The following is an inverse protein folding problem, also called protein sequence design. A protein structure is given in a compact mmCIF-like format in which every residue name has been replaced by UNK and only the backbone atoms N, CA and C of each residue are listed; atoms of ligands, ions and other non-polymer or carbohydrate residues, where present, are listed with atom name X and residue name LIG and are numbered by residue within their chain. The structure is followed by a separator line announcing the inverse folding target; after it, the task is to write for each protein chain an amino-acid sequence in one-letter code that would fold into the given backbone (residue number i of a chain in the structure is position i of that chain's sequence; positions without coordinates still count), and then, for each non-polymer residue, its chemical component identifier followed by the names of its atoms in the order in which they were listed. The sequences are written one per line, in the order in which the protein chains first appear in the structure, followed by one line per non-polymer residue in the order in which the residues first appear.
data_IF_240814632789
#
_entry.id   IF_240814632789
#
_cell.length_a   1.000
_cell.length_b   1.000
_cell.length_c   1.000
_cell.angle_alpha   90.00
_cell.angle_beta   90.00
_cell.angle_gamma   90.00
#
_symmetry.space_group_name_H-M   'P 1'
#
loop_
_entity.id
_entity.type
_entity.pdbx_description
1 polymer ?
#
# COMPACT_ATOMS: atom_id res chain seq x y z
N UNK A 1 -20.46 -18.40 -16.11
CA UNK A 1 -19.34 -19.11 -16.09
C UNK A 1 -17.71 -18.12 -15.49
N UNK A 2 -17.96 -17.12 -16.05
CA UNK A 2 -16.65 -16.19 -15.61
C UNK A 2 -16.39 -16.22 -13.96
N UNK A 3 -17.38 -15.65 -13.51
CA UNK A 3 -17.86 -15.16 -12.29
C UNK A 3 -17.76 -16.44 -10.97
N UNK A 4 -17.78 -17.36 -11.60
CA UNK A 4 -17.35 -18.73 -10.99
C UNK A 4 -16.04 -19.33 -10.99
N UNK A 5 -14.89 -19.18 -12.11
CA UNK A 5 -13.77 -19.50 -11.95
C UNK A 5 -13.32 -18.40 -10.80
N UNK A 6 -13.73 -17.05 -11.04
CA UNK A 6 -13.20 -16.10 -10.25
C UNK A 6 -13.57 -15.52 -8.89
N UNK A 7 -14.28 -16.76 -8.23
CA UNK A 7 -14.90 -17.29 -6.97
C UNK A 7 -14.00 -18.82 -6.13
N UNK A 8 -14.00 -19.22 -7.35
CA UNK A 8 -13.39 -20.72 -6.96
C UNK A 8 -11.62 -20.22 -6.91
N UNK A 9 -11.07 -19.38 -8.01
CA UNK A 9 -9.90 -18.84 -7.74
C UNK A 9 -9.87 -17.82 -6.48
N UNK A 10 -10.71 -16.65 -6.15
CA UNK A 10 -10.76 -16.68 -4.86
C UNK A 10 -10.72 -17.08 -3.82
N UNK A 11 -11.28 -17.90 -3.68
CA UNK A 11 -11.66 -18.94 -2.53
C UNK A 11 -10.35 -19.53 -2.07
N UNK A 12 -9.44 -20.20 -3.49
CA UNK A 12 -8.41 -21.06 -3.49
C UNK A 12 -7.04 -20.09 -2.70
N UNK A 13 -6.94 -18.98 -3.48
CA UNK A 13 -6.21 -18.02 -3.03
C UNK A 13 -6.26 -17.33 -1.19
N UNK A 14 -7.23 -17.11 -0.99
CA UNK A 14 -7.89 -17.37 0.90
C UNK A 14 -7.47 -18.57 1.31
N UNK A 15 -7.91 -19.97 1.13
CA UNK A 15 -7.65 -20.97 1.72
C UNK A 15 -5.76 -20.85 1.46
N UNK A 16 -5.02 -20.52 0.51
CA UNK A 16 -3.61 -20.96 0.31
C UNK A 16 -3.17 -19.37 1.24
N UNK A 17 -4.16 -18.84 1.85
CA UNK A 17 -2.87 -17.42 2.75
C UNK A 17 -3.16 -18.05 4.45
N UNK A 18 -4.65 -18.35 3.90
CA UNK A 18 -4.58 -19.49 5.83
C UNK A 18 -3.84 -20.39 5.88
N UNK A 19 -2.95 -21.00 5.23
CA UNK A 19 -1.90 -21.68 5.19
C UNK A 19 -0.86 -21.40 5.42
N UNK A 20 -0.17 -19.96 5.16
CA UNK A 20 0.89 -19.08 6.02
C UNK A 20 0.95 -18.79 7.67
N UNK A 21 0.11 -19.82 8.57
CA UNK A 21 -0.13 -19.54 9.53
C UNK A 21 -0.54 -18.24 10.34
N UNK A 22 -0.27 -17.72 11.44
CA UNK A 22 -0.92 -16.58 11.68
C UNK A 22 -0.46 -15.47 11.00
N UNK A 23 0.13 -14.97 10.29
CA UNK A 23 0.71 -13.93 9.62
C UNK A 23 -0.38 -13.10 8.86
N UNK A 24 -1.79 -13.59 8.44
CA UNK A 24 -2.35 -12.97 7.91
C UNK A 24 -3.78 -13.20 8.86
N UNK A 25 -4.54 -11.77 9.43
CA UNK A 25 -6.04 -11.96 9.96
C UNK A 25 -6.78 -12.77 8.73
N UNK A 26 -8.32 -13.23 9.10
CA UNK A 26 -9.31 -13.97 8.03
C UNK A 26 -9.44 -13.04 7.52
N UNK A 27 -9.44 -11.70 7.88
CA UNK A 27 -10.02 -10.26 7.08
C UNK A 27 -8.99 -10.17 6.15
N UNK A 28 -8.21 -10.10 6.42
CA UNK A 28 -6.72 -9.79 5.11
C UNK A 28 -6.76 -10.81 4.30
N UNK A 29 -6.75 -12.11 4.60
CA UNK A 29 -6.78 -13.18 3.73
C UNK A 29 -7.42 -13.04 2.97
N UNK A 30 -9.25 -12.63 3.57
CA UNK A 30 -10.11 -12.22 2.26
C UNK A 30 -9.65 -11.24 1.35
N UNK A 31 -9.27 -10.04 2.09
CA UNK A 31 -9.04 -8.50 1.30
C UNK A 31 -8.32 -8.36 0.17
N UNK A 32 -6.74 -9.54 0.27
CA UNK A 32 -5.74 -9.19 -0.20
C UNK A 32 -6.04 -10.15 -1.41
N UNK A 33 -6.73 -11.13 -1.31
CA UNK A 33 -7.22 -11.51 -2.72
C UNK A 33 -8.11 -11.20 -3.83
N UNK A 34 -8.98 -10.29 -2.74
CA UNK A 34 -10.08 -9.63 -3.60
C UNK A 34 -9.70 -8.09 -4.63
N UNK A 35 -8.50 -8.13 -4.15
CA UNK A 35 -7.81 -6.66 -4.14
C UNK A 35 -6.80 -7.58 -5.67
N UNK A 36 -6.30 -8.34 -5.32
CA UNK A 36 -5.43 -9.04 -6.66
C UNK A 36 -6.28 -9.20 -7.52
N UNK A 37 -7.50 -10.20 -7.57
CA UNK A 37 -8.37 -9.86 -8.22
C UNK A 37 -8.75 -9.07 -9.34
N UNK A 38 -9.75 -8.24 -8.63
CA UNK A 38 -9.72 -6.99 -9.16
C UNK A 38 -8.57 -6.34 -9.57
N UNK A 39 -7.20 -6.07 -9.91
CA UNK A 39 -6.43 -5.57 -10.15
C UNK A 39 -6.43 -6.41 -11.64
N UNK A 40 -5.94 -7.59 -11.50
CA UNK A 40 -6.13 -8.72 -12.85
C UNK A 40 -7.13 -8.46 -13.81
N UNK A 41 -8.32 -8.31 -13.59
CA UNK A 41 -9.39 -8.34 -14.21
C UNK A 41 -9.26 -6.34 -15.02
N UNK A 42 -8.68 -5.72 -15.06
CA UNK A 42 -8.12 -4.25 -14.84
C UNK A 42 -6.78 -4.67 -15.72
N UNK A 43 -5.96 -5.13 -15.32
CA UNK A 43 -4.62 -4.98 -15.55
C UNK A 43 -3.88 -6.71 -16.23
N UNK A 44 -4.38 -7.21 -17.78
CA UNK A 44 -3.90 -8.55 -17.74
C UNK A 44 -2.43 -8.53 -18.28
N UNK A 45 -1.99 -7.89 -17.35
CA UNK A 45 -0.34 -8.27 -17.84
C UNK A 45 -0.01 -9.61 -16.72
N UNK A 46 0.97 -10.18 -17.42
CA UNK A 46 1.65 -11.40 -16.75
C UNK A 46 2.80 -10.98 -15.50
N UNK A 47 3.35 -9.70 -16.11
CA UNK A 47 3.90 -9.15 -14.50
C UNK A 47 2.90 -9.37 -13.34
N UNK A 48 1.48 -8.71 -13.08
CA UNK A 48 1.18 -8.53 -12.19
C UNK A 48 0.87 -10.41 -11.99
N UNK A 49 0.65 -11.32 -11.92
CA UNK A 49 0.42 -12.55 -12.16
C UNK A 49 1.67 -13.34 -11.57
N UNK A 50 3.41 -12.85 -11.24
CA UNK A 50 4.09 -13.12 -10.66
C UNK A 50 4.20 -12.54 -9.42
N UNK A 51 3.20 -11.35 -9.45
CA UNK A 51 3.32 -10.64 -8.01
C UNK A 51 2.34 -11.31 -7.33
N UNK A 52 0.96 -11.61 -7.77
CA UNK A 52 0.14 -12.88 -7.34
C UNK A 52 0.65 -13.92 -7.12
N UNK A 53 1.37 -14.63 -7.89
CA UNK A 53 1.92 -15.66 -7.07
C UNK A 53 3.00 -15.82 -6.30
N UNK A 54 3.58 -14.54 -5.72
CA UNK A 54 4.67 -14.54 -5.36
C UNK A 54 4.22 -14.28 -3.37
N UNK A 55 3.15 -13.50 -3.55
CA UNK A 55 2.17 -13.50 -2.15
C UNK A 55 1.47 -14.83 -2.13
N UNK A 56 0.76 -15.46 -2.31
CA UNK A 56 -0.02 -16.81 -2.19
C UNK A 56 1.09 -17.93 -1.98
N UNK A 57 2.19 -18.15 -3.27
CA UNK A 57 3.17 -19.08 -2.69
C UNK A 57 3.21 -19.05 -1.20
N UNK A 58 3.24 -20.50 -1.48
CA UNK A 58 3.87 -21.43 0.09
C UNK A 58 4.98 -20.70 0.52
N UNK A 59 4.93 -19.91 1.98
CA UNK A 59 6.01 -19.42 2.56
C UNK A 59 6.89 -20.65 2.83
N UNK A 60 6.91 -21.71 2.69
CA UNK A 60 7.99 -22.86 2.82
C UNK A 60 9.11 -22.75 1.70
N UNK A 61 8.89 -22.47 0.39
CA UNK A 61 9.13 -22.57 -0.51
C UNK A 61 10.50 -21.49 -0.75
N UNK A 62 11.62 -21.96 -0.89
CA UNK A 62 12.89 -21.59 -1.15
C UNK A 62 12.92 -20.46 -1.96
N UNK A 63 13.70 -18.84 -1.88
CA UNK A 63 13.84 -18.18 -2.46
C UNK A 63 13.96 -18.26 -3.70
N UNK A 64 15.02 -19.66 -3.66
CA UNK A 64 16.02 -19.65 -5.81
C UNK A 64 13.98 -20.50 -6.59
N UNK A 65 13.26 -20.85 -5.87
CA UNK A 65 12.53 -22.16 -6.56
C UNK A 65 11.32 -20.59 -6.44
N UNK A 66 11.23 -19.63 -5.84
CA UNK A 66 10.12 -18.68 -6.06
C UNK A 66 10.63 -18.10 -7.09
N UNK A 67 11.82 -17.52 -7.35
CA UNK A 67 12.27 -16.76 -8.21
C UNK A 67 12.15 -17.72 -9.64
N UNK A 68 12.47 -18.54 -9.80
CA UNK A 68 12.72 -19.85 -11.10
C UNK A 68 11.10 -19.64 -11.64
N UNK A 69 10.22 -19.89 -10.38
CA UNK A 69 8.44 -19.84 -11.05
C UNK A 69 8.12 -18.77 -11.37
N UNK A 70 8.58 -17.83 -10.73
CA UNK A 70 8.37 -16.62 -11.76
C UNK A 70 8.46 -15.81 -12.65
N UNK A 71 9.98 -15.94 -13.16
CA UNK A 71 10.65 -15.81 -14.12
C UNK A 71 9.86 -16.65 -15.14
N UNK A 72 9.09 -18.08 -14.88
CA UNK A 72 8.31 -18.78 -16.03
C UNK A 72 6.77 -18.03 -16.12
N UNK A 73 6.34 -17.05 -14.89
CA UNK A 73 4.94 -16.97 -14.83
C UNK A 73 4.97 -15.35 -15.79
N UNK A 74 6.23 -14.82 -15.00
CA UNK A 74 6.06 -13.07 -15.30
C UNK A 74 6.91 -12.94 -16.73
N UNK A 75 6.87 -12.05 -17.32
CA UNK A 75 7.70 -11.56 -18.41
C UNK A 75 8.60 -10.51 -17.90
N UNK A 76 9.29 -10.99 -17.35
CA UNK A 76 10.27 -9.92 -16.01
C UNK A 76 11.19 -9.12 -17.37
N UNK A 77 11.51 -9.80 -18.36
CA UNK A 77 12.35 -8.90 -19.82
C UNK A 77 11.57 -7.81 -20.17
N UNK A 78 10.13 -8.28 -20.80
CA UNK A 78 9.34 -7.65 -20.95
C UNK A 78 9.34 -5.73 -20.15
N UNK A 79 9.00 -6.36 -18.81
CA UNK A 79 9.20 -5.24 -17.82
C UNK A 79 10.34 -5.07 -17.35
N UNK A 80 11.53 -4.98 -17.37
CA UNK A 80 12.60 -4.49 -17.61
C UNK A 80 13.05 -3.49 -18.04
N UNK A 81 12.72 -4.06 -19.87
CA UNK A 81 12.71 -3.02 -21.12
C UNK A 81 11.44 -1.55 -20.98
N UNK A 82 10.27 -2.02 -19.96
CA UNK A 82 8.88 -1.07 -19.91
C UNK A 82 9.85 -0.01 -18.86
N UNK A 83 10.27 -0.66 -17.93
CA UNK A 83 11.06 0.32 -16.63
C UNK A 83 11.97 1.04 -17.91
N UNK A 84 13.34 0.82 -18.12
CA UNK A 84 14.12 1.55 -18.91
C UNK A 84 13.70 2.22 -19.60
N UNK A 85 12.46 2.02 -20.60
CA UNK A 85 11.94 3.06 -21.43
C UNK A 85 11.38 4.15 -20.60
N UNK A 86 10.49 3.79 -19.66
CA UNK A 86 10.16 5.08 -18.59
C UNK A 86 11.10 5.85 -17.82
N UNK A 87 12.33 5.32 -17.49
CA UNK A 87 13.39 5.79 -16.99
C UNK A 87 13.91 6.91 -18.22
N UNK A 88 13.92 6.51 -19.32
CA UNK A 88 14.66 7.41 -20.57
C UNK A 88 13.26 8.62 -20.63
N UNK A 89 12.08 8.54 -20.47
CA UNK A 89 11.20 9.36 -21.19
C UNK A 89 10.51 10.15 -19.88
N UNK A 90 10.80 9.74 -18.90
CA UNK A 90 10.22 10.67 -17.80
C UNK A 90 11.70 10.95 -16.74
N UNK A 91 13.01 10.96 -17.39
CA UNK A 91 13.95 11.01 -16.26
C UNK A 91 14.20 11.87 -15.23
N UNK A 92 13.06 13.51 -15.21
CA UNK A 92 12.51 14.65 -14.13
C UNK A 92 12.13 13.70 -13.03
N UNK A 93 11.11 12.84 -13.74
CA UNK A 93 9.88 12.12 -12.61
C UNK A 93 11.37 10.91 -11.80
N UNK A 94 12.15 10.56 -12.50
CA UNK A 94 13.49 9.37 -11.71
C UNK A 94 14.29 10.22 -11.21
N UNK A 95 15.05 11.38 -11.27
CA UNK A 95 15.82 11.84 -10.98
C UNK A 95 14.95 13.00 -9.18
N UNK A 96 14.03 12.81 -9.15
CA UNK A 96 12.82 13.23 -8.07
C UNK A 96 12.60 12.31 -7.66
N UNK A 97 12.35 11.33 -7.96
CA UNK A 97 11.90 10.01 -7.02
C UNK A 97 13.67 9.49 -6.65
N UNK A 98 14.61 10.01 -7.18
CA UNK A 98 15.81 9.45 -6.38
C UNK A 98 16.39 10.18 -5.10
N UNK A 99 15.89 11.50 -5.42
CA UNK A 99 16.47 12.82 -4.64
C UNK A 99 15.79 12.35 -3.35
N UNK A 100 14.20 12.41 -3.62
CA UNK A 100 13.48 12.08 -2.49
C UNK A 100 13.81 10.33 -1.75
N UNK A 101 14.16 9.52 -2.47
CA UNK A 101 14.89 8.22 -1.88
C UNK A 101 16.25 8.66 -1.37
N UNK A 102 17.04 9.20 -1.82
CA UNK A 102 18.25 9.82 -1.30
C UNK A 102 18.03 10.27 0.27
N UNK A 103 17.13 11.64 0.10
CA UNK A 103 16.55 11.99 1.61
C UNK A 103 15.86 11.00 2.81
N UNK A 104 15.34 10.80 2.04
CA UNK A 104 15.07 9.20 2.98
C UNK A 104 15.75 8.83 3.62
N UNK A 105 16.76 8.04 3.09
CA UNK A 105 17.96 7.40 2.96
C UNK A 105 18.57 8.71 4.33
N UNK A 106 19.50 9.25 3.93
CA UNK A 106 19.68 10.28 5.26
C UNK A 106 19.54 10.74 6.30
N UNK A 107 18.05 10.94 6.07
CA UNK A 107 17.23 11.43 7.49
C UNK A 107 17.27 10.09 8.49
N UNK A 108 16.94 9.13 8.00
CA UNK A 108 16.86 7.52 8.53
C UNK A 108 18.20 7.46 8.85
N UNK A 109 19.66 7.59 8.13
CA UNK A 109 20.41 7.28 9.22
C UNK A 109 21.18 8.46 10.06
N UNK A 110 20.31 9.46 9.80
CA UNK A 110 20.60 10.80 10.84
C UNK A 110 19.93 10.81 12.18
N UNK A 111 18.79 9.50 12.29
CA UNK A 111 17.98 9.06 13.31
C UNK A 111 18.13 8.74 14.48
N UNK A 112 18.79 8.82 15.79
CA UNK A 112 19.77 8.53 16.45
C UNK A 112 18.67 7.17 16.96
N UNK A 113 19.63 6.28 16.86
CA UNK A 113 19.46 4.73 17.79
C UNK A 113 18.10 4.70 18.69
N UNK A 114 18.05 5.85 19.37
CA UNK A 114 16.96 5.67 20.29
C UNK A 114 15.58 6.62 19.89
N UNK A 115 15.16 6.74 18.55
CA UNK A 115 14.10 7.17 17.94
C UNK A 115 13.46 5.31 17.94
N UNK A 116 12.22 6.03 18.40
CA UNK A 116 11.42 4.36 18.18
C UNK A 116 11.11 4.34 16.64
N UNK A 117 11.17 2.92 16.16
CA UNK A 117 10.39 2.10 14.86
C UNK A 117 9.17 2.79 14.55
N UNK A 118 8.47 3.54 15.00
CA UNK A 118 7.18 4.11 14.65
C UNK A 118 7.65 5.21 14.42
N UNK A 119 8.76 5.82 14.54
CA UNK A 119 8.74 7.50 13.80
C UNK A 119 9.58 7.04 12.02
N UNK A 120 10.65 5.91 12.36
CA UNK A 120 11.23 5.72 10.78
C UNK A 120 10.22 5.17 10.09
N UNK A 121 9.06 4.33 10.44
CA UNK A 121 7.67 3.64 9.73
C UNK A 121 7.53 5.43 9.15
N UNK A 122 6.47 6.30 9.97
CA UNK A 122 6.16 7.48 9.61
C UNK A 122 7.12 7.75 8.21
N UNK A 123 8.27 8.40 8.56
CA UNK A 123 8.53 9.08 7.50
C UNK A 123 8.90 8.07 6.19
N UNK A 124 8.56 6.97 6.05
CA UNK A 124 8.82 6.31 4.92
C UNK A 124 6.74 6.60 4.14
N UNK A 125 5.90 6.58 5.39
CA UNK A 125 4.60 7.25 4.80
C UNK A 125 4.67 8.34 4.01
N UNK A 126 5.85 9.42 4.52
CA UNK A 126 5.36 11.14 4.30
C UNK A 126 6.51 10.68 2.52
N UNK A 127 7.63 10.20 2.58
CA UNK A 127 8.09 10.02 2.13
C UNK A 127 7.60 9.37 0.27
N UNK A 128 6.58 8.28 0.58
CA UNK A 128 5.83 7.14 -0.41
C UNK A 128 4.57 8.61 -0.84
N UNK A 129 4.08 9.64 -0.11
CA UNK A 129 3.17 10.41 -0.83
C UNK A 129 3.80 11.72 -1.45
N UNK A 130 5.48 12.13 -1.32
CA UNK A 130 6.26 13.07 -2.16
C UNK A 130 6.20 11.77 -3.70
N UNK A 131 6.82 10.55 -3.44
CA UNK A 131 6.97 9.88 -4.86
C UNK A 131 5.59 9.81 -5.43
N UNK A 132 4.26 9.68 -4.76
CA UNK A 132 3.18 8.98 -5.17
C UNK A 132 2.27 9.99 -5.92
N UNK A 133 2.48 11.14 -5.18
CA UNK A 133 1.73 12.35 -5.40
C UNK A 133 1.37 13.09 -6.70
N UNK A 134 2.46 13.11 -7.45
CA UNK A 134 2.33 13.65 -8.71
C UNK A 134 2.14 12.34 -10.13
N UNK A 135 1.68 11.42 -9.58
CA UNK A 135 1.00 10.51 -10.44
C UNK A 135 1.72 10.00 -11.74
N UNK A 136 3.38 10.55 -11.65
CA UNK A 136 3.94 9.40 -12.91
C UNK A 136 4.06 8.46 -13.21
N UNK A 137 3.84 7.73 -14.17
CA UNK A 137 3.59 6.31 -14.89
C UNK A 137 5.11 5.60 -13.98
N UNK A 138 6.36 6.32 -14.31
CA UNK A 138 7.29 5.71 -14.01
C UNK A 138 7.26 5.20 -12.35
N UNK A 139 6.54 6.22 -11.43
CA UNK A 139 6.45 6.11 -9.93
C UNK A 139 5.67 4.47 -9.96
N UNK A 140 4.90 4.15 -10.64
CA UNK A 140 3.85 3.07 -10.19
C UNK A 140 4.23 1.73 -10.84
N UNK A 141 4.96 1.80 -12.25
CA UNK A 141 5.48 0.85 -12.61
C UNK A 141 7.04 0.41 -11.83
N UNK A 142 7.94 1.10 -11.12
CA UNK A 142 8.98 0.77 -10.31
C UNK A 142 8.54 -0.21 -8.60
N UNK A 143 6.85 0.96 -8.70
CA UNK A 143 5.69 0.42 -7.07
C UNK A 143 5.73 -1.02 -7.61
N UNK A 144 5.43 -1.68 -9.33
CA UNK A 144 5.24 -2.79 -9.31
C UNK A 144 6.44 -3.71 -8.79
N UNK A 145 7.46 -3.16 -9.48
CA UNK A 145 8.77 -3.74 -9.21
C UNK A 145 8.80 -4.52 -7.92
N UNK A 146 9.16 -2.85 -6.76
CA UNK A 146 9.35 -3.47 -6.07
C UNK A 146 8.58 -4.29 -5.19
N UNK A 147 6.86 -4.47 -5.56
CA UNK A 147 6.08 -4.86 -4.94
C UNK A 147 6.18 -6.63 -5.18
N UNK A 148 6.74 -6.98 -6.11
CA UNK A 148 7.33 -8.26 -6.42
C UNK A 148 8.42 -8.86 -5.65
N UNK A 149 9.72 -7.80 -5.73
CA UNK A 149 10.64 -8.11 -4.82
C UNK A 149 10.58 -8.34 -3.26
N UNK A 150 9.58 -7.51 -3.07
CA UNK A 150 8.92 -7.75 -1.42
C UNK A 150 8.36 -8.61 -1.48
N UNK A 151 7.55 -9.40 -2.02
CA UNK A 151 6.74 -10.39 -1.92
C UNK A 151 7.67 -11.40 -1.68
N UNK A 152 8.32 -11.69 -2.96
CA UNK A 152 9.43 -12.31 -2.52
C UNK A 152 10.54 -12.59 -1.68
N UNK A 153 10.92 -12.09 -1.55
CA UNK A 153 11.72 -11.61 0.18
C UNK A 153 11.14 -11.63 1.04
N UNK A 154 9.71 -11.54 1.38
CA UNK A 154 9.14 -11.61 2.66
C UNK A 154 9.25 -12.72 3.32
N UNK A 155 9.64 -13.70 2.67
CA UNK A 155 9.54 -14.88 3.74
C UNK A 155 10.63 -15.41 3.85
N UNK A 156 12.11 -14.74 3.75
CA UNK A 156 13.55 -14.75 3.98
C UNK A 156 13.98 -14.48 5.15
N UNK A 157 14.01 -15.21 6.28
CA UNK A 157 15.02 -15.08 7.60
C UNK A 157 16.01 -13.76 7.68
N UNK A 158 16.93 -14.27 6.52
CA UNK A 158 18.11 -13.28 6.93
C UNK A 158 17.43 -11.80 6.39
N UNK A 159 16.66 -11.55 5.30
CA UNK A 159 16.28 -10.46 4.68
C UNK A 159 15.27 -9.48 6.05
N UNK A 160 14.88 -10.32 7.02
CA UNK A 160 13.55 -10.01 7.49
C UNK A 160 14.10 -9.05 9.28
N UNK A 161 15.76 -10.09 8.91
CA UNK A 161 16.65 -9.72 10.41
C UNK A 161 16.65 -8.42 10.17
N UNK A 162 17.34 -7.77 8.56
CA UNK A 162 17.61 -6.47 8.44
C UNK A 162 16.67 -5.38 8.48
N UNK A 163 15.22 -6.11 7.99
CA UNK A 163 14.01 -5.25 8.16
C UNK A 163 13.63 -5.41 10.10
N UNK A 164 14.26 -5.75 11.01
CA UNK A 164 13.02 -5.35 11.97
C UNK A 164 13.31 -4.36 12.47
N UNK A 165 14.10 -3.24 12.33
CA UNK A 165 13.68 -1.56 12.62
C UNK A 165 12.57 -1.28 11.94
N UNK A 166 12.42 -1.65 11.11
CA UNK A 166 10.56 -1.07 10.43
C UNK A 166 9.65 -2.01 10.45
N UNK A 167 9.30 -3.13 11.06
CA UNK A 167 8.09 -3.98 11.59
C UNK A 167 7.13 -3.46 12.25
N UNK A 168 6.12 -3.55 11.72
CA UNK A 168 5.05 -3.46 12.83
C UNK A 168 4.84 -4.33 14.19
N UNK A 169 4.16 -3.52 15.08
CA UNK A 169 3.26 -4.81 16.05
C UNK A 169 2.82 -5.71 15.56
N UNK A 170 2.06 -5.25 14.23
CA UNK A 170 0.77 -5.79 13.30
C UNK A 170 2.08 -6.90 12.22
N UNK A 171 2.96 -7.35 12.17
CA UNK A 171 3.58 -8.16 11.28
C UNK A 171 3.58 -9.29 11.88
N UNK A 172 3.04 -10.27 12.01
CA UNK A 172 2.77 -11.71 12.57
C UNK A 172 4.03 -12.60 11.73
N UNK A 173 4.28 -13.60 12.54
CA UNK A 173 4.71 -14.65 12.29
C UNK A 173 6.62 -14.58 11.16
N UNK A 174 6.15 -15.54 10.22
CA UNK A 174 7.41 -14.93 9.62
C UNK A 174 7.65 -14.56 7.95
N UNK A 175 7.16 -13.78 7.79
CA UNK A 175 6.62 -13.01 6.94
C UNK A 175 6.45 -11.28 7.35
N UNK A 176 6.88 -10.94 6.58
CA UNK A 176 7.13 -9.54 6.59
C UNK A 176 6.13 -8.62 5.45
N UNK A 177 4.78 -8.05 5.65
CA UNK A 177 3.79 -7.66 4.56
C UNK A 177 3.41 -6.31 4.82
N UNK A 178 3.82 -5.78 6.11
CA UNK A 178 2.91 -4.04 6.30
C UNK A 178 3.61 -3.12 5.15
N UNK A 179 5.28 -3.38 4.54
CA UNK A 179 5.30 -2.55 4.10
C UNK A 179 5.11 -2.66 2.18
N UNK A 180 4.71 -4.02 1.78
CA UNK A 180 3.93 -4.53 0.87
C UNK A 180 2.90 -4.10 0.90
N UNK A 181 2.19 -3.86 1.87
CA UNK A 181 0.88 -3.22 2.21
C UNK A 181 0.51 -2.22 1.76
N UNK A 182 1.91 -1.08 2.62
CA UNK A 182 1.75 0.34 2.37
C UNK A 182 2.18 0.64 1.31
N UNK A 183 2.75 -0.30 -0.18
CA UNK A 183 3.11 -0.04 -1.10
C UNK A 183 1.80 -0.01 -2.28
N UNK A 184 1.18 -1.27 -2.07
CA UNK A 184 -0.44 -1.82 -2.39
C UNK A 184 -0.71 -0.50 -2.42
N UNK A 185 -0.89 -0.16 -0.97
CA UNK A 185 -1.91 1.37 -0.78
C UNK A 185 -1.96 2.43 -1.30
N UNK A 186 -0.76 2.43 -2.25
CA UNK A 186 0.00 4.03 -2.72
C UNK A 186 -0.33 3.65 -4.16
N UNK A 187 -0.54 1.89 -4.22
CA UNK A 187 -0.46 1.91 -5.99
C UNK A 187 -1.68 1.51 -6.50
N UNK A 188 -2.70 0.93 -5.71
CA UNK A 188 -4.12 0.31 -6.20
C UNK A 188 -4.76 1.27 -6.43
N UNK A 189 -5.25 2.12 -5.46
CA UNK A 189 -6.36 2.80 -5.52
C UNK A 189 -6.52 3.78 -7.00
N UNK A 190 -5.50 3.96 -7.25
CA UNK A 190 -5.17 4.84 -8.59
C UNK A 190 -6.04 4.28 -9.89
N UNK A 191 -5.79 2.51 -9.95
CA UNK A 191 -6.81 1.94 -10.88
C UNK A 191 -7.99 1.57 -10.77
N UNK A 192 -8.81 2.69 -9.83
CA UNK A 192 -10.14 2.59 -9.67
C UNK A 192 -11.17 4.01 -9.54
N UNK A 193 -10.08 4.81 -8.98
CA UNK A 193 -10.53 6.10 -8.50
C UNK A 193 -9.99 7.33 -9.02
N UNK A 194 -10.38 8.57 -9.69
CA UNK A 194 -10.04 9.45 -10.00
C UNK A 194 -8.58 10.13 -9.53
N UNK A 195 -7.87 11.02 -10.50
CA UNK A 195 -6.58 11.32 -9.79
C UNK A 195 -7.07 12.33 -8.24
N UNK A 196 -7.79 13.54 -8.22
CA UNK A 196 -8.35 13.88 -7.01
C UNK A 196 -8.62 13.16 -5.82
N UNK A 197 -9.30 12.03 -6.30
CA UNK A 197 -9.89 11.28 -5.00
C UNK A 197 -8.63 10.32 -4.32
N UNK A 198 -7.88 9.98 -5.61
CA UNK A 198 -6.58 9.24 -5.78
C UNK A 198 -5.52 10.36 -4.55
N UNK A 199 -5.61 10.71 -4.87
CA UNK A 199 -4.53 11.91 -3.67
C UNK A 199 -5.82 12.45 -2.60
N UNK A 200 -6.51 11.88 -2.42
CA UNK A 200 -7.47 12.17 -1.09
C UNK A 200 -6.93 10.46 -0.25
N UNK A 201 -6.69 9.87 -0.79
CA UNK A 201 -6.57 8.62 -0.38
C UNK A 201 -5.19 8.72 -0.16
N UNK A 202 -4.17 9.13 -0.57
CA UNK A 202 -2.65 9.26 -0.75
C UNK A 202 -2.47 9.97 0.80
N UNK A 203 -3.09 11.11 1.05
CA UNK A 203 -3.34 12.09 2.11
C UNK A 203 -3.72 10.96 3.60
N UNK A 204 -5.10 10.49 3.09
CA UNK A 204 -5.19 9.50 4.32
C UNK A 204 -4.26 8.24 4.78
N UNK A 205 -3.16 7.84 3.96
CA UNK A 205 -2.46 6.65 4.49
C UNK A 205 -1.07 7.18 4.72
N UNK A 206 -0.57 8.16 4.22
CA UNK A 206 0.40 8.88 4.67
C UNK A 206 0.32 10.05 5.24
N UNK A 207 -0.57 10.92 5.68
CA UNK A 207 -0.49 12.11 6.71
C UNK A 207 -1.92 11.73 7.69
N UNK A 208 -2.90 11.58 7.33
CA UNK A 208 -3.72 11.16 8.56
C UNK A 208 -3.41 10.00 9.36
N UNK A 209 -2.61 8.74 8.89
CA UNK A 209 -2.23 7.70 10.00
C UNK A 209 -0.84 8.38 10.66
N UNK A 210 -0.11 9.11 9.90
CA UNK A 210 1.06 9.36 10.72
C UNK A 210 0.51 10.36 11.74
N UNK A 211 -0.12 11.27 11.34
CA UNK A 211 -0.59 12.03 12.63
C UNK A 211 -1.53 11.79 13.88
N UNK A 212 -2.08 10.14 13.54
CA UNK A 212 -3.18 9.92 14.05
C UNK A 212 -2.28 8.92 15.56
N UNK A 213 -0.67 8.63 14.84
CA UNK A 213 -0.10 7.36 15.21
C UNK A 213 1.20 8.74 16.49
N UNK A 214 1.23 9.56 16.09
CA UNK A 214 2.14 10.19 16.59
C UNK A 214 1.47 10.65 17.29
N UNK A 215 0.32 11.51 17.34
CA UNK A 215 -0.41 12.18 18.31
C UNK A 215 -0.55 11.17 19.37
N UNK A 216 -1.51 10.01 19.65
CA UNK A 216 -1.46 8.88 19.77
C UNK A 216 -0.17 8.58 20.91
N UNK A 217 1.08 8.41 20.51
CA UNK A 217 2.02 8.30 21.15
C UNK A 217 2.65 9.23 22.08
N UNK A 218 2.62 10.62 21.51
CA UNK A 218 2.72 11.85 22.61
C UNK A 218 1.91 11.89 23.66
N UNK A 219 0.64 11.63 23.41
CA UNK A 219 -0.72 11.49 24.78
C UNK A 219 -0.68 9.61 25.62
N UNK A 220 0.59 9.37 25.25
CA UNK A 220 0.75 7.94 25.89
C UNK A 220 0.07 7.16 26.10
N UNK A 221 -0.29 6.71 24.45
CA UNK A 221 -1.81 5.60 24.11
C UNK A 221 -1.14 4.56 23.35
N UNK A 222 -1.28 3.63 23.84
CA UNK A 222 -0.77 2.75 23.23
C UNK A 222 -1.70 1.78 21.97
N UNK A 223 -2.93 2.22 21.83
CA UNK A 223 -4.01 1.98 20.87
C UNK A 223 -4.68 3.44 20.40
N UNK A 224 -5.28 3.07 19.35
CA UNK A 224 -5.91 3.61 18.37
C UNK A 224 -7.19 5.03 19.52
N UNK A 225 -6.69 5.98 18.78
CA UNK A 225 -7.23 7.06 20.18
C UNK A 225 -8.07 8.61 19.51
N UNK A 226 -9.33 8.72 20.03
CA UNK A 226 -9.96 10.18 19.25
C UNK A 226 -9.04 11.26 19.00
N UNK A 227 -8.14 11.67 20.35
CA UNK A 227 -7.38 12.63 19.83
C UNK A 227 -6.50 12.47 18.82
N UNK A 228 -5.82 10.61 18.76
CA UNK A 228 -5.54 10.71 17.68
C UNK A 228 -5.97 10.97 16.20
N UNK A 229 -7.40 10.14 15.86
CA UNK A 229 -8.38 10.64 14.74
C UNK A 229 -8.51 11.93 14.10
N UNK A 230 -8.39 12.81 15.75
CA UNK A 230 -9.36 14.50 15.54
C UNK A 230 -7.94 14.55 14.79
N UNK A 231 -6.70 14.77 15.33
CA UNK A 231 -5.38 15.11 14.63
C UNK A 231 -4.98 15.00 13.40
N UNK A 232 -5.57 13.58 12.46
CA UNK A 232 -4.98 12.91 11.86
C UNK A 232 -6.33 13.60 10.69
N UNK A 233 -7.31 13.82 11.12
CA UNK A 233 -8.45 14.13 10.10
C UNK A 233 -7.67 15.73 9.74
N UNK A 234 -7.11 16.57 10.98
CA UNK A 234 -7.16 17.68 10.86
C UNK A 234 -5.65 17.99 9.91
N UNK A 235 -4.71 17.48 10.15
CA UNK A 235 -3.97 17.52 9.43
C UNK A 235 -3.80 17.07 7.94
N UNK A 236 -5.26 16.07 7.73
CA UNK A 236 -5.48 15.69 6.09
C UNK A 236 -6.25 16.63 5.77
N UNK A 237 -6.98 17.49 6.28
CA UNK A 237 -7.63 18.79 5.61
C UNK A 237 -6.65 20.00 5.28
N UNK A 238 -5.68 19.87 6.40
CA UNK A 238 -4.40 21.23 5.96
C UNK A 238 -3.80 20.66 4.89
N UNK A 239 -3.09 19.42 4.67
CA UNK A 239 -2.51 18.85 3.70
C UNK A 239 -3.45 19.13 1.74
N UNK A 240 -4.91 18.65 2.19
CA UNK A 240 -5.09 18.78 0.96
C UNK A 240 -5.99 19.97 0.81
N UNK A 241 -6.03 20.85 1.44
CA UNK A 241 -6.02 22.64 1.58
C UNK A 241 -5.10 23.38 0.78
N UNK A 242 -3.90 22.73 1.29
CA UNK A 242 -2.48 23.59 0.43
C UNK A 242 -2.35 23.13 -0.87
N UNK A 243 -2.74 21.73 -0.88
CA UNK A 243 -2.81 21.39 -2.77
C UNK A 243 -4.04 21.52 -2.98
N UNK A 244 -5.23 21.87 -3.03
CA UNK A 244 -6.50 22.05 -3.84
C UNK A 244 -7.21 23.29 -3.64
N UNK A 245 -6.83 23.89 -2.52
CA UNK A 245 -7.66 25.13 -2.06
C UNK A 245 -8.52 24.88 -1.67
N UNK A 246 -9.87 25.92 -1.99
CA UNK A 246 -10.70 26.06 -1.04
C UNK A 246 -12.20 24.90 -1.37
N UNK A 247 -11.63 23.47 -2.26
CA UNK A 247 -12.85 22.26 -2.20
C UNK A 247 -12.55 21.80 -0.49
N UNK A 248 -12.62 21.59 0.23
CA UNK A 248 -12.31 20.84 1.32
C UNK A 248 -13.42 19.64 1.47
N UNK A 249 -12.66 18.27 1.13
CA UNK A 249 -13.00 16.86 1.18
C UNK A 249 -13.40 16.42 2.17
N UNK A 250 -14.39 17.24 2.98
CA UNK A 250 -14.62 16.57 4.73
C UNK A 250 -15.07 15.93 5.05
N UNK A 251 -16.32 15.53 4.05
CA UNK A 251 -17.06 14.11 4.92
C UNK A 251 -16.59 12.88 4.34
N UNK A 252 -15.11 12.93 3.46
CA UNK A 252 -14.36 11.89 3.07
C UNK A 252 -13.23 11.87 4.24
N UNK A 253 -12.63 12.50 4.42
CA UNK A 253 -11.86 12.58 6.03
C UNK A 253 -12.24 12.18 7.05
N UNK A 254 -13.45 12.64 7.65
CA UNK A 254 -14.16 12.05 8.48
C UNK A 254 -14.27 10.53 8.46
N UNK A 255 -14.77 9.87 7.45
CA UNK A 255 -15.55 9.07 7.10
C UNK A 255 -13.83 8.18 7.17
N UNK A 256 -12.79 8.61 6.59
CA UNK A 256 -11.64 7.44 6.90
C UNK A 256 -10.72 7.26 8.05
N UNK A 257 -11.17 8.86 8.80
CA UNK A 257 -10.81 8.97 10.11
C UNK A 257 -11.66 7.79 11.46
N UNK A 258 -12.89 8.04 10.99
CA UNK A 258 -13.73 7.40 11.99
C UNK A 258 -13.07 5.43 11.68
N UNK A 259 -12.65 5.23 10.26
CA UNK A 259 -12.23 3.75 9.88
C UNK A 259 -10.90 3.71 10.22
N UNK A 260 -9.97 4.48 10.85
CA UNK A 260 -8.66 4.71 11.31
C UNK A 260 -9.06 4.39 12.70
N UNK A 261 -9.91 5.01 13.25
CA UNK A 261 -10.12 4.70 14.89
C UNK A 261 -10.96 3.35 15.05
N UNK A 262 -12.11 2.55 14.20
CA UNK A 262 -12.40 1.69 14.70
C UNK A 262 -11.82 0.23 14.39
N UNK A 263 -11.56 0.48 12.91
CA UNK A 263 -10.92 -0.71 12.06
C UNK A 263 -10.28 -1.49 12.72
N UNK A 264 -10.19 -2.75 12.87
CA UNK A 264 -9.16 -3.91 13.88
C UNK A 264 -8.07 -4.60 12.91
N UNK A 265 -8.41 -3.85 11.65
CA UNK A 265 -7.62 -4.45 10.67
C UNK A 265 -6.44 -3.22 10.24
N UNK A 266 -4.87 -4.02 9.41
CA UNK A 266 -4.22 -2.98 9.08
C UNK A 266 -4.34 -1.71 8.38
N UNK A 267 -4.15 -0.80 8.45
CA UNK A 267 -4.70 0.41 7.85
C UNK A 267 -3.88 1.15 6.69
N UNK A 268 -3.07 0.59 6.11
CA UNK A 268 -2.38 0.06 4.83
C UNK A 268 -3.71 -0.89 4.05
N UNK A 269 -4.71 -1.45 4.59
CA UNK A 269 -5.25 -2.19 3.77
C UNK A 269 -6.62 -1.84 4.35
N UNK A 270 -7.30 -1.13 4.78
CA UNK A 270 -8.50 -0.76 5.19
C UNK A 270 -8.87 0.55 4.61
N UNK A 271 -8.12 1.45 4.92
CA UNK A 271 -8.14 2.84 4.50
C UNK A 271 -8.23 2.94 2.73
N UNK A 272 -7.06 2.03 1.41
CA UNK A 272 -7.25 2.12 0.28
C UNK A 272 -8.33 1.40 -0.07
N UNK A 273 -9.17 0.38 0.61
CA UNK A 273 -10.21 -0.47 0.39
C UNK A 273 -11.13 0.48 0.18
N UNK A 274 -11.21 1.42 1.44
CA UNK A 274 -12.53 1.70 1.91
C UNK A 274 -12.72 3.20 1.62
N UNK A 275 -11.63 3.62 0.91
CA UNK A 275 -11.55 4.93 0.04
C UNK A 275 -12.00 4.65 -1.45
N UNK A 276 -11.59 3.37 -2.03
CA UNK A 276 -12.05 2.93 -3.46
C UNK A 276 -13.65 3.19 -3.63
N UNK A 277 -14.25 2.18 -2.23
CA UNK A 277 -15.54 2.20 -2.22
C UNK A 277 -16.26 3.04 -2.02
N UNK A 278 -16.05 4.28 -1.18
CA UNK A 278 -16.65 5.07 -0.87
C UNK A 278 -16.34 6.18 -2.00
N UNK A 279 -15.70 6.55 -3.18
CA UNK A 279 -15.58 7.07 -4.09
C UNK A 279 -16.43 6.57 -5.35
N UNK A 280 -16.59 5.10 -5.21
CA UNK A 280 -17.12 4.66 -6.53
C UNK A 280 -18.36 4.60 -6.48
N UNK A 281 -19.02 4.15 -4.81
CA UNK A 281 -20.08 4.87 -4.42
C UNK A 281 -20.75 6.16 -4.73
N UNK A 282 -20.50 6.88 -4.23
CA UNK A 282 -20.35 8.66 -4.63
C UNK A 282 -20.76 8.69 -5.55
N UNK A 283 -20.08 8.42 -6.23
CA UNK A 283 -20.17 8.11 -7.83
C UNK A 283 -21.89 7.74 -8.80
N UNK A 284 -21.54 6.42 -8.24
CA UNK A 284 -22.66 5.63 -8.95
C UNK A 284 -24.06 6.84 -8.24
N UNK A 285 -24.27 7.36 -6.95
CA UNK A 285 -25.40 7.98 -7.11
C UNK A 285 -25.55 9.10 -7.40
N UNK A 286 -24.30 10.01 -8.05
CA UNK A 286 -24.45 10.86 -8.55
C UNK A 286 -25.01 10.80 -10.09
N UNK A 287 -24.53 9.60 -10.44
CA UNK A 287 -25.15 9.11 -12.06
C UNK A 287 -26.82 8.90 -11.81
N UNK A 288 -27.20 8.21 -10.81
CA UNK A 288 -28.77 8.13 -10.61
C UNK A 288 -29.79 9.14 -10.43
N UNK A 289 -28.62 10.41 -9.97
CA UNK A 289 -30.14 11.60 -9.73
C UNK A 289 -30.08 12.39 -11.33
N UNK A 290 -29.61 11.92 -12.14
CA UNK A 290 -29.34 12.41 -13.24
C UNK A 290 -30.28 11.45 -14.22
N UNK A 291 -30.78 10.43 -14.07
CA UNK A 291 -32.10 9.72 -14.52
C UNK A 291 -33.26 9.62 -14.65
#
# INVERSE_FOLDING_TARGET
MKWVCCMVDLLAEVSALNTHGKSFTALEAATIPAIVQCIELRHSGMFFQGIKYAFICNSSKSILDKISDILIIADVYAYINLVCIRICSEWIAAARMLGISCMCVIIQLAFPATIGTNWRRKLFHVCAFFVFYKQDELSFVLAEGLLLLMAILSSSRYINTHLIMFLSNNDRGATVVSHAYLLAACVYPRLFIKDEEYVCSLISICFLDTAASVTGQLLGKKSKSIYGMASGILLALVVYFILYGNHIRMEYFLLIGLVEYIAPINDNISIPVLSVLYFRFMRFNSNSILL
#
